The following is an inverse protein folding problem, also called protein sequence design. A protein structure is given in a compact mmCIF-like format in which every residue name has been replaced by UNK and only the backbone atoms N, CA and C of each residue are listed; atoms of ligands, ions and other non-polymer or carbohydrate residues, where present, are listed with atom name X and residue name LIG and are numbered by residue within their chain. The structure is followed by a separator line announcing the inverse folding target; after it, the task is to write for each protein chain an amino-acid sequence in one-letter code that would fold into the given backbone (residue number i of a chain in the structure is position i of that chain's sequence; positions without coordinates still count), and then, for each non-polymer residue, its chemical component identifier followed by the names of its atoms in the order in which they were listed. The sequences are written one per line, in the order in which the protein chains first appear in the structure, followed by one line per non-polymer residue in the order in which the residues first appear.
data_IF_028877094787
#
_entry.id   IF_028877094787
#
_cell.length_a   1.000
_cell.length_b   1.000
_cell.length_c   1.000
_cell.angle_alpha   90.00
_cell.angle_beta   90.00
_cell.angle_gamma   90.00
#
_symmetry.space_group_name_H-M   'P 1'
#
loop_
_entity.id
_entity.type
_entity.pdbx_description
1 polymer ?
#
# COMPACT_ATOMS: atom_id res chain seq x y z
N UNK A 1 -23.77 -6.79 4.71
CA UNK A 1 -22.64 -6.80 3.66
C UNK A 1 -21.82 -7.08 3.62
N UNK A 2 -20.59 -7.90 3.32
CA UNK A 2 -18.45 -7.46 3.17
C UNK A 2 -18.48 -6.54 2.69
N UNK A 3 -17.38 -6.11 3.16
CA UNK A 3 -16.53 -4.93 2.03
C UNK A 3 -15.56 -6.06 1.05
N UNK A 4 -15.99 -5.83 -0.02
CA UNK A 4 -14.25 -6.61 -0.61
C UNK A 4 -13.28 -5.79 -0.56
N UNK A 5 -12.58 -5.95 0.11
CA UNK A 5 -10.96 -5.50 0.08
C UNK A 5 -10.06 -5.47 -1.28
N UNK A 6 -10.81 -6.25 -2.25
CA UNK A 6 -9.85 -5.88 -3.55
C UNK A 6 -9.88 -4.97 -4.73
N UNK A 7 -11.75 -4.46 -4.44
CA UNK A 7 -12.23 -3.51 -4.90
C UNK A 7 -12.44 -2.38 -4.04
N UNK A 8 -11.42 -1.58 -4.08
CA UNK A 8 -10.80 -0.47 -4.18
C UNK A 8 -9.33 -0.19 -3.18
N UNK A 9 -9.35 0.68 -2.08
CA UNK A 9 -8.04 1.16 -1.20
C UNK A 9 -8.29 1.02 -0.18
N UNK A 10 -6.91 1.32 0.58
CA UNK A 10 -6.82 1.58 1.71
C UNK A 10 -6.09 2.76 2.17
N UNK A 11 -6.32 3.45 2.77
CA UNK A 11 -5.64 4.66 3.78
C UNK A 11 -4.97 4.43 4.60
N UNK A 12 -3.44 4.55 4.90
CA UNK A 12 -2.78 4.54 6.34
C UNK A 12 -2.09 5.67 6.65
N UNK A 13 -2.41 6.48 7.60
CA UNK A 13 -1.80 7.51 8.33
C UNK A 13 -0.28 6.97 9.03
N UNK A 14 -0.29 5.75 9.37
CA UNK A 14 0.61 4.59 10.21
C UNK A 14 2.13 4.95 9.45
N UNK A 15 3.30 4.72 9.69
CA UNK A 15 4.59 4.51 8.94
C UNK A 15 4.08 3.55 8.11
N UNK A 16 5.03 3.12 6.82
CA UNK A 16 4.90 2.50 5.78
C UNK A 16 6.00 1.74 6.46
N UNK A 17 5.50 0.21 7.07
CA UNK A 17 6.39 -0.61 7.66
C UNK A 17 5.91 -1.64 6.69
N UNK A 18 7.33 -3.12 7.14
CA UNK A 18 7.37 -4.32 6.34
C UNK A 18 6.00 -5.10 6.67
N UNK A 19 6.15 -4.76 8.42
CA UNK A 19 4.93 -5.50 9.01
C UNK A 19 3.24 -4.91 8.30
N UNK A 20 3.08 -3.90 8.26
CA UNK A 20 1.87 -2.96 7.12
C UNK A 20 1.49 -3.60 6.10
N UNK A 21 2.52 -3.67 5.49
CA UNK A 21 2.55 -4.77 3.64
C UNK A 21 2.22 -5.75 3.94
N UNK A 22 2.71 -6.86 4.90
CA UNK A 22 2.61 -8.19 5.01
C UNK A 22 0.58 -7.62 5.59
N UNK A 23 0.33 -7.90 6.44
CA UNK A 23 -1.06 -7.03 6.86
C UNK A 23 -2.17 -6.87 5.71
N UNK A 24 -1.63 -5.84 4.77
CA UNK A 24 -2.30 -5.65 3.60
C UNK A 24 -2.43 -6.57 2.64
N UNK A 25 -1.30 -7.57 2.47
CA UNK A 25 -1.06 -8.89 1.28
C UNK A 25 -2.35 -9.87 1.98
N UNK A 26 -2.25 -10.04 3.63
CA UNK A 26 -2.97 -11.41 4.11
C UNK A 26 -4.26 -10.89 4.05
N UNK A 27 -4.68 -9.00 3.70
CA UNK A 27 -5.99 -9.26 4.11
C UNK A 27 -6.54 -9.11 2.73
N UNK A 28 -5.30 -9.66 1.68
CA UNK A 28 -6.10 -9.52 0.03
C UNK A 28 -6.26 -7.80 -0.28
N UNK A 29 -5.58 -6.78 0.09
CA UNK A 29 -5.85 -5.51 0.02
C UNK A 29 -5.85 -5.52 -1.34
N UNK A 30 -6.31 -4.66 -2.60
CA UNK A 30 -5.90 -4.40 -4.17
C UNK A 30 -4.79 -3.10 -3.78
N UNK A 31 -5.17 -2.14 -3.79
CA UNK A 31 -4.61 -1.21 -3.18
C UNK A 31 -4.32 -0.06 -1.38
N UNK A 32 -2.97 -0.06 -1.28
CA UNK A 32 -2.42 0.06 -0.26
C UNK A 32 -2.02 1.97 -0.21
N UNK A 33 -2.77 2.45 0.13
CA UNK A 33 -2.27 4.01 0.03
C UNK A 33 -1.48 4.37 1.33
N UNK A 34 -0.57 4.98 1.68
CA UNK A 34 0.15 5.35 2.66
C UNK A 34 0.73 6.58 3.12
N UNK A 35 0.54 7.55 3.67
CA UNK A 35 0.81 9.50 3.94
C UNK A 35 2.26 9.34 4.06
N UNK A 36 2.99 8.21 4.57
CA UNK A 36 4.34 8.10 4.83
C UNK A 36 5.01 7.41 3.98
N UNK A 37 6.17 8.06 3.52
CA UNK A 37 7.20 7.53 2.61
C UNK A 37 7.72 6.25 2.63
N UNK A 38 7.44 5.29 1.37
CA UNK A 38 8.23 3.86 1.68
C UNK A 38 9.32 3.54 1.59
N UNK A 39 10.02 2.06 2.01
CA UNK A 39 11.38 2.24 2.27
C UNK A 39 11.54 1.08 0.77
N UNK A 40 12.69 1.10 0.51
CA UNK A 40 13.19 0.12 -0.82
C UNK A 40 12.52 -0.88 -0.19
N UNK A 41 12.66 -1.82 0.68
CA UNK A 41 12.24 -2.84 1.10
C UNK A 41 11.09 -3.23 1.48
N UNK A 42 9.85 -2.26 1.63
CA UNK A 42 8.56 -2.06 1.68
C UNK A 42 8.14 -2.34 -0.19
N UNK A 43 8.70 -1.64 -1.19
CA UNK A 43 8.45 -1.38 -2.37
C UNK A 43 8.47 -3.04 -2.90
N UNK A 44 9.75 -3.35 -2.69
CA UNK A 44 10.06 -4.95 -3.04
C UNK A 44 8.90 -5.78 -2.87
N UNK A 45 9.02 -5.64 -1.42
CA UNK A 45 7.80 -6.56 -0.87
C UNK A 45 6.42 -6.27 -2.00
N UNK A 46 5.60 -4.87 -2.08
CA UNK A 46 4.65 -4.79 -2.96
C UNK A 46 4.81 -5.54 -3.92
N UNK A 47 6.01 -5.18 -4.98
CA UNK A 47 6.25 -5.63 -6.19
C UNK A 47 5.65 -7.33 -5.97
N UNK A 48 6.76 -7.76 -5.39
CA UNK A 48 6.67 -9.44 -4.94
C UNK A 48 5.17 -10.04 -4.60
N UNK A 49 4.37 -9.22 -4.12
CA UNK A 49 3.16 -10.10 -3.76
C UNK A 49 1.79 -9.24 -4.95
N UNK A 50 1.99 -8.36 -5.66
CA UNK A 50 1.45 -7.52 -6.39
C UNK A 50 0.29 -6.76 -5.87
N UNK A 51 0.80 -6.13 -4.91
CA UNK A 51 0.15 -5.07 -3.79
C UNK A 51 0.56 -3.31 -4.49
N UNK A 52 -0.79 -3.10 -5.01
CA UNK A 52 -0.48 -1.65 -5.61
C UNK A 52 -0.24 -0.99 -3.86
N UNK A 53 1.06 -0.26 -4.39
CA UNK A 53 1.59 0.41 -3.19
C UNK A 53 1.30 2.12 -3.80
N UNK A 54 0.83 2.62 -3.64
CA UNK A 54 1.03 4.59 -3.10
C UNK A 54 1.24 5.13 -1.83
N UNK A 55 1.75 6.20 -2.74
CA UNK A 55 2.76 7.53 -1.28
C UNK A 55 2.21 8.51 -1.92
N UNK A 56 1.34 9.16 -0.73
CA UNK A 56 0.63 10.77 -0.58
C UNK A 56 1.25 11.52 0.01
N UNK A 57 2.02 11.98 -0.49
CA UNK A 57 3.18 12.80 0.19
C UNK A 57 2.26 14.45 0.93
N UNK A 58 2.38 14.86 1.81
CA UNK A 58 1.71 16.37 2.32
C UNK A 58 1.58 17.57 1.06
N UNK A 59 2.74 17.27 -0.07
CA UNK A 59 3.21 18.63 -0.93
C UNK A 59 3.65 18.37 -1.82
N UNK A 60 3.09 16.85 -2.52
CA UNK A 60 3.52 16.45 -4.00
C UNK A 60 2.27 15.66 -4.79
N UNK A 61 1.96 15.76 -5.97
CA UNK A 61 1.73 14.47 -6.42
C UNK A 61 1.58 13.24 -5.70
N UNK A 62 0.79 12.28 -5.56
CA UNK A 62 0.69 11.11 -4.99
C UNK A 62 2.10 9.95 -6.18
N UNK A 63 2.91 9.31 -5.65
CA UNK A 63 3.71 8.35 -6.23
C UNK A 63 3.22 7.25 -6.36
N UNK A 64 3.38 6.71 -7.88
CA UNK A 64 2.92 4.75 -7.44
C UNK A 64 4.06 4.09 -7.83
N UNK A 65 4.34 2.64 -6.75
CA UNK A 65 5.58 1.89 -6.51
C UNK A 65 5.66 0.80 -6.74
N UNK A 66 4.63 0.07 -7.15
CA UNK A 66 3.95 -1.34 -7.54
C UNK A 66 3.03 -0.98 -8.10
N UNK A 67 2.71 -0.80 -9.58
CA UNK A 67 1.44 -1.10 -10.13
C UNK A 67 1.75 -2.81 -10.22
N UNK A 68 -0.08 -3.21 -9.48
CA UNK A 68 -0.26 -4.50 -9.22
C UNK A 68 -0.34 -5.37 -10.42
#
# INVERSE_FOLDING_TARGET
AGIDSRSGFTVVTSRCSLELIHKAVRARLGTLVSLSAPTALTVQWAIKHRLNLIHVPHRNAPRIYSPA
#
